data_IF_748171078207
#
_entry.id   IF_748171078207
#
_cell.length_a   1.000
_cell.length_b   1.000
_cell.length_c   1.000
_cell.angle_alpha   90.00
_cell.angle_beta   90.00
_cell.angle_gamma   90.00
#
_symmetry.space_group_name_H-M   'P 1'
#
loop_
_entity.id
_entity.type
_entity.pdbx_description
1 polymer ?
#
# COMPACT_ATOMS: atom_id res chain seq x y z
N UNK A 1 9.32 -1.00 3.89
CA UNK A 1 8.11 -1.21 4.29
C UNK A 1 7.45 0.25 3.69
N UNK A 2 6.40 -0.09 3.25
CA UNK A 2 5.51 0.85 3.05
C UNK A 2 3.97 1.34 3.68
N UNK A 3 3.95 2.47 4.69
CA UNK A 3 2.65 2.49 5.58
C UNK A 3 1.83 3.81 5.38
N UNK A 4 0.74 3.44 4.68
CA UNK A 4 0.07 4.42 4.44
C UNK A 4 -2.08 3.71 5.70
N UNK A 5 -2.38 5.13 5.40
CA UNK A 5 -3.76 5.14 6.67
C UNK A 5 -4.66 4.28 5.86
N UNK A 6 -5.49 3.83 6.32
CA UNK A 6 -6.33 2.72 5.55
C UNK A 6 -7.71 2.19 6.77
N UNK A 7 -8.30 1.81 6.74
CA UNK A 7 -9.42 1.18 7.26
C UNK A 7 -9.96 -0.10 7.06
N UNK A 8 -10.90 -0.89 8.45
CA UNK A 8 -10.82 -2.12 7.93
C UNK A 8 -12.42 -2.43 8.30
N UNK A 9 -12.57 -2.75 6.85
CA UNK A 9 -14.56 -2.21 6.72
C UNK A 9 -15.23 -3.61 6.32
N UNK A 10 -15.77 -3.99 6.76
CA UNK A 10 -17.08 -5.85 6.74
C UNK A 10 -17.57 -5.19 5.20
N UNK A 11 -17.83 -5.81 4.22
CA UNK A 11 -18.81 -6.35 2.65
C UNK A 11 -19.33 -7.51 2.27
N UNK A 12 -20.26 -7.28 3.06
CA UNK A 12 -21.45 -8.58 3.17
C UNK A 12 -20.63 -9.79 4.18
N UNK A 13 -19.96 -10.73 3.86
CA UNK A 13 -18.70 -12.21 4.49
C UNK A 13 -17.59 -11.45 4.81
N UNK A 14 -17.44 -10.64 4.03
CA UNK A 14 -15.60 -10.55 3.13
C UNK A 14 -15.85 -8.96 4.50
N UNK A 15 -14.16 -9.45 5.07
CA UNK A 15 -13.38 -8.63 5.81
C UNK A 15 -12.61 -7.51 4.79
N UNK A 16 -12.56 -6.23 4.22
CA UNK A 16 -12.00 -6.12 4.03
C UNK A 16 -11.05 -4.34 4.31
N UNK A 17 -9.37 -4.11 3.76
CA UNK A 17 -8.97 -2.65 4.21
C UNK A 17 -8.77 -2.08 3.11
N UNK A 18 -9.32 -0.90 3.24
CA UNK A 18 -9.58 0.32 2.17
C UNK A 18 -8.66 1.43 2.81
N UNK A 19 -7.71 1.93 1.35
CA UNK A 19 -6.75 3.05 1.76
C UNK A 19 -7.13 3.52 0.47
N UNK A 20 -7.21 5.20 0.54
CA UNK A 20 -7.35 6.32 -0.25
C UNK A 20 -8.40 5.47 -1.70
N UNK A 21 -8.57 5.62 -3.11
CA UNK A 21 -9.63 4.74 -3.34
C UNK A 21 -9.67 3.27 -3.78
N UNK A 22 -8.60 2.40 -2.76
CA UNK A 22 -8.84 0.78 -2.84
C UNK A 22 -9.10 0.51 -2.16
N UNK A 23 -9.52 -0.85 -2.66
CA UNK A 23 -9.99 -1.84 -1.17
C UNK A 23 -9.64 -3.36 -1.52
N UNK A 24 -9.06 -3.81 -0.66
CA UNK A 24 -8.59 -5.46 -0.60
C UNK A 24 -8.92 -5.77 0.15
N UNK A 25 -9.87 -7.49 -0.20
CA UNK A 25 -10.58 -8.19 0.47
C UNK A 25 -9.22 -8.85 1.22
N UNK A 26 -9.31 -9.20 2.28
CA UNK A 26 -8.88 -10.18 3.08
C UNK A 26 -8.62 -11.53 2.84
N UNK A 27 -7.66 -12.16 2.16
CA UNK A 27 -8.13 -14.07 2.16
C UNK A 27 -8.61 -14.59 3.67
N UNK A 28 -9.26 -15.55 3.45
CA UNK A 28 -9.96 -16.34 4.87
C UNK A 28 -8.36 -16.99 5.34
N UNK A 29 -7.23 -17.32 4.93
CA UNK A 29 -6.06 -18.15 5.58
C UNK A 29 -5.56 -16.37 6.59
N UNK A 30 -5.56 -15.02 5.69
CA UNK A 30 -5.09 -14.22 6.51
C UNK A 30 -5.65 -13.76 7.44
N UNK A 31 -7.04 -14.15 7.73
CA UNK A 31 -8.13 -13.65 8.89
C UNK A 31 -7.90 -15.30 10.21
N UNK A 32 -7.87 -16.31 9.78
CA UNK A 32 -7.23 -17.29 10.09
C UNK A 32 -5.85 -17.64 11.13
N UNK A 33 -4.67 -16.63 10.54
CA UNK A 33 -3.60 -16.17 10.83
C UNK A 33 -3.44 -14.96 11.96
N UNK A 34 -4.49 -14.43 11.61
CA UNK A 34 -4.44 -13.02 12.34
C UNK A 34 -6.45 -12.74 12.76
N UNK A 35 -6.70 -13.48 13.54
CA UNK A 35 -8.18 -12.74 13.89
C UNK A 35 -8.54 -11.70 14.37
N UNK A 36 -7.82 -11.67 15.18
CA UNK A 36 -8.05 -9.99 15.89
C UNK A 36 -8.34 -9.01 14.87
N UNK A 37 -7.54 -9.28 13.76
CA UNK A 37 -7.83 -8.36 12.37
C UNK A 37 -9.52 -7.77 12.81
N UNK A 38 -10.63 -8.67 12.77
CA UNK A 38 -11.95 -8.55 12.77
C UNK A 38 -12.48 -7.25 14.13
N UNK A 39 -11.93 -7.31 14.90
CA UNK A 39 -11.89 -6.42 16.22
C UNK A 39 -11.76 -4.73 15.59
N UNK A 40 -10.51 -4.52 14.64
CA UNK A 40 -10.66 -3.32 13.76
C UNK A 40 -11.77 -2.86 13.31
N UNK A 41 -12.70 -3.59 12.42
CA UNK A 41 -14.02 -3.20 12.10
C UNK A 41 -14.72 -2.01 12.07
N UNK A 42 -14.59 -0.63 11.34
CA UNK A 42 -15.31 0.17 11.75
C UNK A 42 -13.88 1.15 11.80
N UNK A 43 -12.83 0.47 12.04
CA UNK A 43 -11.51 1.53 12.41
C UNK A 43 -10.85 2.04 11.73
N UNK A 44 -10.36 3.27 11.84
CA UNK A 44 -8.80 3.82 11.23
C UNK A 44 -7.74 3.15 11.31
N UNK A 45 -6.77 2.18 10.56
CA UNK A 45 -5.83 1.54 10.61
C UNK A 45 -4.49 2.19 9.85
N UNK A 46 -3.03 1.64 10.56
CA UNK A 46 -2.03 1.82 9.81
C UNK A 46 -2.11 0.71 8.82
N UNK A 47 -1.91 1.16 7.68
CA UNK A 47 -1.62 -0.43 6.80
C UNK A 47 -0.53 -0.49 6.42
N UNK A 48 0.59 -1.84 6.79
CA UNK A 48 1.93 -2.04 6.46
C UNK A 48 1.98 -2.61 5.23
N UNK A 49 2.74 -2.32 4.16
CA UNK A 49 2.94 -2.99 2.86
C UNK A 49 4.49 -3.22 2.90
N UNK A 50 5.31 -4.57 2.53
CA UNK A 50 6.12 -4.90 2.45
C UNK A 50 6.48 -4.69 1.25
N UNK A 51 8.11 -4.12 0.90
CA UNK A 51 8.35 -3.82 -0.15
C UNK A 51 8.50 -4.97 -1.16
N UNK A 52 8.80 -6.16 -0.68
CA UNK A 52 8.90 -7.42 -1.17
C UNK A 52 7.38 -8.16 -1.59
N UNK A 53 6.29 -7.38 -1.20
CA UNK A 53 4.88 -8.28 -1.39
C UNK A 53 4.58 -7.99 -2.14
N UNK A 54 4.88 -7.03 -3.52
CA UNK A 54 4.44 -6.64 -4.97
C UNK A 54 4.67 -7.72 -5.68
N UNK A 55 3.99 -7.91 -6.23
CA UNK A 55 4.19 -8.89 -7.74
C UNK A 55 3.07 -8.28 -8.94
N UNK A 56 3.72 -8.82 -10.00
CA UNK A 56 2.77 -9.01 -11.26
C UNK A 56 1.63 -9.33 -10.63
N UNK A 57 0.39 -9.10 -11.16
CA UNK A 57 -0.61 -10.53 -11.26
C UNK A 57 -0.65 -11.15 -12.08
N UNK A 58 -0.76 -12.56 -12.05
CA UNK A 58 -1.03 -13.50 -13.26
C UNK A 58 -2.38 -13.58 -13.10
N UNK A 59 -2.87 -13.58 -13.89
CA UNK A 59 -3.94 -13.44 -15.04
C UNK A 59 -5.34 -13.61 -14.30
N UNK A 60 -4.68 -15.10 -12.97
CA UNK A 60 -5.98 -15.16 -12.69
C UNK A 60 -6.22 -14.69 -11.15
N UNK A 61 -5.63 -14.04 -10.61
CA UNK A 61 -5.43 -13.59 -9.72
C UNK A 61 -6.69 -12.79 -9.97
N UNK A 62 -8.02 -13.08 -8.67
CA UNK A 62 -9.52 -11.79 -8.45
C UNK A 62 -8.88 -10.60 -8.36
N UNK A 63 -9.58 -9.48 -9.08
CA UNK A 63 -9.47 -8.29 -8.58
C UNK A 63 -10.21 -8.05 -7.22
N UNK A 64 -10.32 -8.75 -6.21
CA UNK A 64 -10.40 -8.35 -5.13
C UNK A 64 -9.51 -8.65 -4.24
N UNK A 65 -8.13 -8.79 -4.69
CA UNK A 65 -6.95 -8.90 -4.21
C UNK A 65 -5.65 -8.39 -4.65
N UNK A 66 -6.34 -7.44 -5.28
CA UNK A 66 -5.64 -6.63 -6.04
C UNK A 66 -5.89 -4.91 -6.17
N UNK A 67 -4.69 -4.16 -6.03
CA UNK A 67 -5.10 -2.67 -6.31
C UNK A 67 -4.28 -1.79 -7.25
N UNK A 68 -4.32 -0.42 -7.29
CA UNK A 68 -3.85 -0.22 -8.64
C UNK A 68 -2.96 1.28 -7.98
N UNK A 69 -1.60 1.16 -9.16
CA UNK A 69 -0.89 1.63 -8.57
C UNK A 69 -0.47 2.22 -9.58
N UNK A 70 0.08 3.83 -9.80
CA UNK A 70 1.15 4.25 -10.48
C UNK A 70 2.42 4.31 -11.02
N UNK A 71 2.84 3.53 -11.81
CA UNK A 71 4.49 3.80 -11.95
C UNK A 71 5.42 5.00 -11.94
N UNK A 72 5.92 5.25 -11.10
CA UNK A 72 6.45 6.82 -11.06
C UNK A 72 8.13 6.59 -11.51
N UNK A 73 8.41 6.11 -11.06
CA UNK A 73 10.38 6.03 -11.86
C UNK A 73 10.42 4.29 -11.03
N UNK A 74 11.35 3.81 -11.93
CA UNK A 74 11.71 2.88 -11.61
C UNK A 74 13.58 2.38 -11.58
N UNK A 75 14.05 2.03 -10.88
CA UNK A 75 15.57 2.05 -10.49
C UNK A 75 16.17 0.05 -10.85
N UNK A 76 16.91 0.43 -11.45
CA UNK A 76 17.91 -0.94 -11.96
C UNK A 76 19.20 -1.17 -11.12
N UNK A 77 19.07 -2.16 -9.85
CA UNK A 77 20.01 -2.25 -9.17
C UNK A 77 21.13 -3.19 -9.44
N UNK A 78 20.63 -4.03 -10.59
CA UNK A 78 21.30 -5.20 -10.78
C UNK A 78 20.44 -6.62 -10.66
N UNK A 79 20.91 -7.03 -9.18
CA UNK A 79 20.21 -8.17 -8.94
C UNK A 79 18.63 -8.03 -8.61
N UNK A 80 18.43 -6.65 -8.62
CA UNK A 80 16.92 -6.06 -8.22
C UNK A 80 16.39 -4.83 -8.64
N UNK A 81 14.99 -4.81 -8.54
CA UNK A 81 14.85 -3.23 -9.06
C UNK A 81 14.03 -2.84 -8.32
N UNK A 82 14.17 -1.61 -8.05
CA UNK A 82 12.86 -0.80 -6.64
C UNK A 82 11.84 -0.17 -8.25
N UNK A 83 10.88 -0.16 -7.74
CA UNK A 83 9.67 0.52 -8.47
C UNK A 83 9.18 1.71 -6.93
N UNK A 84 9.28 2.73 -7.87
CA UNK A 84 8.64 4.02 -7.08
C UNK A 84 7.11 3.99 -7.53
N UNK A 85 5.99 3.49 -6.85
CA UNK A 85 4.39 3.57 -7.10
C UNK A 85 3.76 4.65 -6.32
N UNK A 86 2.68 5.44 -7.32
CA UNK A 86 1.96 6.54 -6.21
C UNK A 86 0.09 5.78 -6.13
N UNK A 87 -0.17 6.06 -4.94
CA UNK A 87 -1.47 5.85 -4.78
C UNK A 87 -2.00 6.84 -4.20
N UNK A 88 -3.66 7.54 -4.19
CA UNK A 88 -4.33 8.91 -3.15
C UNK A 88 -4.30 8.21 -2.21
N UNK A 89 -3.96 6.70 -1.86
CA UNK A 89 -3.92 6.68 0.26
C UNK A 89 -3.18 7.88 0.79
N UNK A 90 -3.89 8.60 1.98
CA UNK A 90 -3.64 9.37 2.89
C UNK A 90 -1.64 8.41 3.57
N UNK A 91 -0.96 8.95 3.41
CA UNK A 91 0.48 8.70 4.18
C UNK A 91 -0.07 8.61 5.97
N UNK A 92 0.71 7.80 6.90
CA UNK A 92 1.11 7.68 8.09
C UNK A 92 1.42 9.08 8.70
N UNK A 93 0.85 10.01 9.50
CA UNK A 93 1.55 10.69 10.13
C UNK A 93 1.12 10.74 11.30
N UNK A 94 2.35 10.09 12.23
CA UNK A 94 1.89 10.18 13.89
C UNK A 94 2.36 11.83 14.30
N UNK A 95 2.21 11.88 15.52
CA UNK A 95 2.72 13.24 16.23
C UNK A 95 3.84 12.81 16.64
N UNK A 96 5.22 11.94 16.48
CA UNK A 96 6.49 11.81 16.21
C UNK A 96 7.17 12.44 15.41
N UNK A 97 6.18 12.29 13.83
CA UNK A 97 6.95 12.22 12.56
C UNK A 97 6.08 14.07 12.47
N UNK A 98 5.04 14.76 13.46
CA UNK A 98 5.57 15.93 13.36
C UNK A 98 5.93 16.93 14.15
N UNK A 99 6.27 16.00 15.50
CA UNK A 99 7.43 16.47 16.05
C UNK A 99 9.11 16.84 15.69
N UNK A 100 9.45 16.11 14.69
CA UNK A 100 10.49 16.00 13.37
C UNK A 100 10.37 17.58 12.98
N UNK A 101 9.23 18.24 12.43
CA UNK A 101 9.85 19.11 12.39
C UNK A 101 10.16 20.46 12.64
N UNK A 102 10.69 21.65 12.38
CA UNK A 102 10.98 22.84 12.30
C UNK A 102 9.98 23.41 12.47
N UNK A 103 8.88 23.89 12.47
CA UNK A 103 7.86 24.38 13.10
C UNK A 103 6.47 23.98 12.27
N UNK A 104 5.48 24.45 12.61
CA UNK A 104 3.75 23.89 12.10
C UNK A 104 3.84 24.19 10.45
N UNK A 105 4.33 25.52 9.82
CA UNK A 105 4.36 25.70 8.21
C UNK A 105 5.37 24.65 7.35
N UNK A 106 6.48 24.14 8.29
CA UNK A 106 7.09 23.29 7.60
C UNK A 106 6.66 21.96 7.31
N UNK A 107 5.85 21.40 8.50
CA UNK A 107 5.12 20.04 8.50
C UNK A 107 3.87 20.43 7.83
N UNK A 108 2.97 21.91 7.62
CA UNK A 108 2.16 21.82 6.83
C UNK A 108 2.33 21.58 5.19
N UNK A 109 3.33 22.07 4.57
CA UNK A 109 4.25 22.15 3.49
C UNK A 109 4.59 20.53 3.33
N UNK A 110 4.95 20.19 4.36
CA UNK A 110 5.24 18.49 3.71
C UNK A 110 3.96 17.81 3.45
N UNK A 111 2.55 18.02 4.81
CA UNK A 111 1.23 17.73 4.48
C UNK A 111 0.71 17.97 2.85
N UNK A 112 0.96 19.09 2.49
CA UNK A 112 0.56 19.63 1.24
C UNK A 112 1.34 19.16 0.03
N UNK A 113 2.66 18.83 0.45
CA UNK A 113 3.79 17.99 -1.06
C UNK A 113 3.19 16.73 -0.98
N UNK A 114 2.69 16.12 0.00
CA UNK A 114 1.87 14.41 0.30
C UNK A 114 0.46 14.59 -0.09
N UNK A 115 -0.29 15.60 -0.24
CA UNK A 115 -1.53 15.63 -0.73
C UNK A 115 -1.42 14.76 -1.97
N UNK A 116 -0.52 15.09 -2.83
CA UNK A 116 -0.40 14.61 -3.90
C UNK A 116 -0.77 12.77 -4.33
N UNK A 117 -0.73 12.31 -2.71
CA UNK A 117 -0.95 10.58 -3.02
C UNK A 117 0.27 10.01 -1.70
N UNK A 118 0.11 9.03 -1.16
CA UNK A 118 0.90 8.25 -0.74
C UNK A 118 2.07 7.63 -2.03
N UNK A 119 3.24 7.44 -2.09
CA UNK A 119 4.53 7.00 -2.61
C UNK A 119 4.94 5.97 -1.90
N UNK A 120 4.90 4.67 -2.79
CA UNK A 120 5.54 3.44 -2.02
C UNK A 120 6.43 3.03 -2.59
N UNK A 121 7.25 1.98 -2.33
CA UNK A 121 8.55 1.19 -2.59
C UNK A 121 7.90 -0.09 -2.99
N UNK A 122 7.86 -0.75 -4.03
CA UNK A 122 8.23 -2.30 -4.02
C UNK A 122 9.52 -2.28 -4.91
N UNK A 123 9.68 -3.66 -4.45
CA UNK A 123 10.87 -4.75 -4.48
C UNK A 123 10.77 -5.70 -6.12
N UNK A 124 11.44 -5.78 -7.22
CA UNK A 124 10.64 -6.71 -8.18
C UNK A 124 11.90 -7.31 -8.51
N UNK A 125 11.78 -8.36 -9.75
CA UNK A 125 13.17 -9.08 -10.51
C UNK A 125 13.20 -8.11 -11.41
N UNK A 126 14.51 -7.75 -11.85
CA UNK A 126 14.89 -6.75 -12.99
C UNK A 126 14.62 -7.33 -14.42
N UNK A 127 14.10 -8.87 -14.80
CA UNK A 127 13.90 -9.63 -15.92
C UNK A 127 12.60 -9.08 -16.43
N UNK A 128 11.68 -8.85 -15.62
CA UNK A 128 10.00 -8.77 -16.25
C UNK A 128 9.69 -7.11 -15.57
N UNK A 129 10.06 -6.01 -15.72
CA UNK A 129 9.90 -4.46 -14.86
C UNK A 129 8.42 -4.22 -15.88
N UNK A 130 7.63 -3.80 -14.90
CA UNK A 130 6.22 -2.67 -15.94
C UNK A 130 6.68 -0.98 -16.34
N UNK A 131 6.27 -0.39 -17.39
CA UNK A 131 6.29 0.86 -17.78
C UNK A 131 6.13 1.97 -16.98
N UNK A 132 6.91 2.74 -16.82
CA UNK A 132 6.53 3.84 -16.49
C UNK A 132 4.90 4.71 -16.50
N UNK A 133 4.42 5.19 -16.00
CA UNK A 133 3.13 5.44 -16.08
C UNK A 133 2.32 4.17 -16.22
N UNK A 134 2.34 3.16 -16.39
CA UNK A 134 1.32 1.83 -16.14
C UNK A 134 0.82 1.83 -14.42
N UNK A 135 -0.47 1.60 -14.92
CA UNK A 135 -1.35 1.35 -13.70
C UNK A 135 -0.78 -0.16 -13.64
N UNK A 136 -0.14 -0.61 -12.23
CA UNK A 136 -0.44 -1.76 -12.13
C UNK A 136 -1.65 -2.31 -11.04
N UNK A 137 -1.47 -3.61 -11.26
CA UNK A 137 -2.18 -4.34 -9.98
C UNK A 137 -1.51 -5.04 -9.02
N UNK A 138 -1.18 -4.59 -7.71
CA UNK A 138 -0.62 -5.46 -6.87
C UNK A 138 -1.03 -6.30 -5.88
N UNK A 139 -0.48 -7.67 -5.98
CA UNK A 139 -1.31 -8.29 -5.14
C UNK A 139 -1.01 -9.02 -3.80
N UNK A 140 -1.44 -8.65 -2.87
CA UNK A 140 -0.53 -8.78 -1.81
C UNK A 140 -0.39 -10.41 -1.49
N UNK A 141 0.81 -11.05 -1.25
CA UNK A 141 1.74 -12.15 -1.11
C UNK A 141 1.47 -12.37 0.72
N UNK A 142 0.91 -12.88 1.43
CA UNK A 142 0.81 -13.29 2.60
C UNK A 142 1.70 -14.46 2.96
N UNK A 143 2.78 -14.41 3.65
CA UNK A 143 4.22 -15.49 3.98
C UNK A 143 3.39 -16.32 4.90
N UNK A 144 3.40 -17.84 4.65
CA UNK A 144 3.09 -18.67 5.83
C UNK A 144 3.71 -17.94 7.10
#
# INVERSE_FOLDING_TARGET
>A
MNLCVGAVDRRDDDIVVRFGSNELVLPPASLSAYPKVTEYVGRKVAVGMRSESFFRPEATVSERYRFRAEVNLIEVLGAEALIHLTTDASPVITDEVADAFEDADAFEEYREHHRGGFTMVARADPRNLPERHQMIDVPRRLRR
#
